data_IF_179458487827
#
_entry.id   IF_179458487827
#
_cell.length_a   1.000
_cell.length_b   1.000
_cell.length_c   1.000
_cell.angle_alpha   90.00
_cell.angle_beta   90.00
_cell.angle_gamma   90.00
#
_symmetry.space_group_name_H-M   'P 1'
#
loop_
_entity.id
_entity.type
_entity.pdbx_description
1 polymer ?
#
# COMPACT_ATOMS: atom_id res chain seq x y z
N UNK A 1 -4.83 1.66 -37.48
CA UNK A 1 -5.02 1.40 -36.04
C UNK A 1 -3.97 2.33 -35.50
N UNK A 2 -4.07 3.51 -34.58
CA UNK A 2 -3.17 4.23 -34.63
C UNK A 2 -1.75 3.75 -33.47
N UNK A 3 -1.07 4.06 -34.34
CA UNK A 3 0.65 4.05 -33.42
C UNK A 3 0.67 5.15 -32.20
N UNK A 4 0.68 4.41 -31.05
CA UNK A 4 1.05 5.14 -29.98
C UNK A 4 2.33 5.38 -29.85
N UNK A 5 2.92 6.82 -29.77
CA UNK A 5 3.84 7.30 -29.79
C UNK A 5 5.11 6.80 -28.60
N UNK A 6 6.22 6.75 -29.34
CA UNK A 6 7.29 6.47 -28.20
C UNK A 6 7.80 7.50 -27.59
N UNK A 7 7.11 7.75 -26.07
CA UNK A 7 7.55 8.17 -25.14
C UNK A 7 7.35 7.83 -23.76
N UNK A 8 7.10 6.98 -23.56
CA UNK A 8 6.34 6.28 -21.92
C UNK A 8 7.65 5.64 -21.48
N UNK A 9 8.70 6.81 -20.88
CA UNK A 9 9.95 6.33 -20.81
C UNK A 9 10.03 6.14 -19.06
N UNK A 10 9.18 5.96 -18.41
CA UNK A 10 8.38 6.11 -16.81
C UNK A 10 7.18 4.95 -16.87
N UNK A 11 7.11 3.92 -17.75
CA UNK A 11 6.19 3.07 -16.95
C UNK A 11 6.57 1.97 -16.72
N UNK A 12 5.63 1.67 -15.52
CA UNK A 12 6.20 0.09 -14.83
C UNK A 12 5.93 -1.36 -15.64
N UNK A 13 7.25 -1.96 -16.15
CA UNK A 13 7.42 -2.63 -16.83
C UNK A 13 6.70 -4.30 -15.92
N UNK A 14 6.23 -4.50 -14.87
CA UNK A 14 5.18 -5.35 -13.90
C UNK A 14 3.64 -5.94 -15.03
N UNK A 15 3.99 -7.17 -15.01
CA UNK A 15 2.77 -7.76 -16.05
C UNK A 15 1.62 -8.13 -15.24
N UNK A 16 0.37 -7.44 -14.42
CA UNK A 16 -0.61 -8.49 -14.37
C UNK A 16 -1.43 -9.24 -14.68
N UNK A 17 -1.35 -10.35 -14.37
CA UNK A 17 -2.03 -11.41 -14.81
C UNK A 17 -3.71 -11.55 -14.99
N UNK A 18 -3.86 -11.26 -13.55
CA UNK A 18 -5.06 -10.81 -13.37
C UNK A 18 -5.99 -10.21 -14.66
N UNK A 19 -4.85 -9.01 -14.76
CA UNK A 19 -5.51 -8.05 -15.78
C UNK A 19 -5.48 -8.09 -17.44
N UNK A 20 -4.14 -9.20 -17.36
CA UNK A 20 -3.71 -9.36 -18.61
C UNK A 20 -2.95 -8.21 -19.84
N UNK A 21 -2.42 -7.05 -18.73
CA UNK A 21 -1.77 -5.82 -18.97
C UNK A 21 -0.70 -5.25 -18.39
N UNK A 22 0.56 -4.68 -18.92
CA UNK A 22 1.16 -4.25 -18.07
C UNK A 22 0.93 -3.27 -17.10
N UNK A 23 1.53 -2.94 -15.84
CA UNK A 23 1.15 -1.77 -14.86
C UNK A 23 0.85 -0.47 -15.79
N UNK A 24 -0.18 0.20 -15.96
CA UNK A 24 -0.02 1.18 -16.28
C UNK A 24 0.67 3.23 -15.53
N UNK A 25 1.44 2.36 -14.54
CA UNK A 25 1.98 3.50 -13.41
C UNK A 25 2.80 3.79 -13.62
N UNK A 26 3.69 5.06 -13.49
CA UNK A 26 4.89 5.51 -13.91
C UNK A 26 5.39 4.82 -12.85
N UNK A 27 6.89 5.29 -13.41
CA UNK A 27 8.37 4.51 -12.68
C UNK A 27 8.56 6.27 -12.31
N UNK A 28 9.56 6.24 -11.50
CA UNK A 28 10.72 7.14 -11.17
C UNK A 28 11.49 7.11 -12.23
N UNK A 29 12.75 8.10 -12.67
CA UNK A 29 13.53 7.97 -13.39
C UNK A 29 14.84 7.32 -13.38
N UNK A 30 14.96 6.48 -14.09
CA UNK A 30 15.94 5.40 -13.81
C UNK A 30 15.40 3.84 -13.43
N UNK A 31 13.83 3.57 -13.43
CA UNK A 31 13.45 2.35 -12.02
C UNK A 31 12.73 1.23 -13.58
N UNK A 32 12.04 0.54 -13.02
CA UNK A 32 11.62 -0.19 -14.11
C UNK A 32 10.51 -0.38 -13.59
N UNK A 33 10.26 0.01 -12.47
CA UNK A 33 8.91 -0.58 -11.93
C UNK A 33 8.21 0.99 -10.96
N UNK A 34 6.81 0.78 -10.33
CA UNK A 34 6.27 1.85 -10.08
C UNK A 34 6.58 1.87 -8.49
N UNK A 35 6.11 2.60 -8.11
CA UNK A 35 6.59 2.53 -6.24
C UNK A 35 5.51 1.66 -6.00
N UNK A 36 4.36 1.07 -6.15
CA UNK A 36 3.46 0.09 -6.01
C UNK A 36 4.62 -1.51 -5.55
N UNK A 37 4.95 -1.52 -7.33
CA UNK A 37 5.81 -3.43 -8.01
C UNK A 37 7.16 -2.26 -7.88
N UNK A 38 8.00 -1.51 -6.80
CA UNK A 38 9.36 -1.03 -6.68
C UNK A 38 9.68 -2.35 -5.88
N UNK A 39 9.39 -3.28 -5.08
CA UNK A 39 10.22 -4.51 -4.54
C UNK A 39 10.12 -5.19 -5.37
N UNK A 40 9.97 -5.27 -7.16
CA UNK A 40 9.59 -6.86 -7.84
C UNK A 40 10.96 -6.49 -8.26
N UNK A 41 11.96 -5.44 -8.56
CA UNK A 41 12.88 -5.03 -8.93
C UNK A 41 13.86 -5.44 -8.09
N UNK A 42 15.12 -6.09 -8.64
CA UNK A 42 15.84 -6.45 -8.18
C UNK A 42 17.15 -5.51 -7.62
N UNK A 43 17.28 -4.34 -7.97
CA UNK A 43 18.79 -3.66 -8.29
C UNK A 43 18.32 -2.54 -7.28
N UNK A 44 17.20 -1.93 -6.47
CA UNK A 44 16.72 -0.82 -6.30
C UNK A 44 16.14 -0.93 -4.39
N UNK A 45 16.26 -1.61 -3.60
CA UNK A 45 15.54 -1.44 -2.33
C UNK A 45 16.26 -2.17 -1.46
N UNK A 46 18.16 -2.99 -1.65
CA UNK A 46 18.72 -3.31 -0.59
C UNK A 46 18.51 -1.93 0.75
N UNK A 47 18.65 -0.57 0.47
CA UNK A 47 18.34 -0.15 1.46
C UNK A 47 17.23 0.30 2.15
N UNK A 48 15.34 0.25 1.90
CA UNK A 48 14.83 -0.06 2.44
C UNK A 48 14.15 -1.25 3.05
N UNK A 49 15.05 -2.32 3.04
CA UNK A 49 14.89 -3.50 3.77
C UNK A 49 13.50 -4.53 3.21
N UNK A 50 13.25 -5.50 3.98
CA UNK A 50 12.29 -6.17 3.31
C UNK A 50 10.77 -5.97 4.36
N UNK A 51 9.58 -6.17 3.54
CA UNK A 51 8.75 -5.86 3.86
C UNK A 51 8.18 -6.18 4.90
N UNK A 52 7.97 -6.43 6.24
CA UNK A 52 7.04 -7.29 6.95
C UNK A 52 5.85 -6.84 7.19
N UNK A 53 4.64 -7.76 7.63
CA UNK A 53 3.51 -7.44 8.25
C UNK A 53 2.92 -6.72 9.54
N UNK A 54 2.50 -5.89 9.34
CA UNK A 54 2.20 -5.01 10.59
C UNK A 54 2.22 -6.04 11.91
N UNK A 55 2.37 -6.07 12.90
CA UNK A 55 2.45 -6.52 14.30
C UNK A 55 1.24 -6.56 15.08
N UNK A 56 0.27 -5.65 14.86
CA UNK A 56 -0.58 -4.86 15.55
C UNK A 56 -2.17 -5.20 14.24
N UNK A 57 -1.67 -5.52 13.07
CA UNK A 57 -2.68 -5.93 12.01
C UNK A 57 -2.30 -6.88 10.73
N UNK A 58 -2.05 -8.09 10.91
CA UNK A 58 -1.42 -8.64 9.41
C UNK A 58 -2.28 -8.23 7.79
N UNK A 59 -3.31 -7.46 8.14
CA UNK A 59 -3.73 -7.03 7.01
C UNK A 59 -3.09 -5.95 5.99
N UNK A 60 -2.06 -5.78 6.26
CA UNK A 60 -1.05 -5.04 5.88
C UNK A 60 0.21 -5.10 6.17
N UNK A 61 0.98 -4.51 5.25
CA UNK A 61 2.49 -4.58 4.90
C UNK A 61 3.42 -3.46 5.10
N UNK A 62 4.26 -3.15 5.68
CA UNK A 62 5.34 -1.93 5.90
C UNK A 62 6.83 -2.47 5.78
N UNK A 63 7.68 -1.41 5.43
CA UNK A 63 9.14 -2.02 5.58
C UNK A 63 9.76 -2.05 7.16
N UNK A 64 10.67 -3.12 6.84
CA UNK A 64 11.03 -3.21 8.45
C UNK A 64 12.05 -1.98 8.80
N UNK A 65 12.64 -0.80 7.92
CA UNK A 65 13.48 -0.02 8.46
C UNK A 65 12.64 1.06 8.26
N UNK A 66 11.14 1.04 8.96
CA UNK A 66 10.16 1.92 8.45
C UNK A 66 9.44 1.66 9.66
N UNK A 67 9.56 0.19 10.47
CA UNK A 67 8.37 -0.13 11.44
C UNK A 67 8.42 1.09 12.39
N UNK A 68 9.06 1.13 13.22
CA UNK A 68 9.04 2.29 13.88
C UNK A 68 8.17 3.32 14.05
N UNK A 69 8.38 4.19 12.51
CA UNK A 69 7.82 4.96 11.94
C UNK A 69 6.13 4.67 11.43
N UNK A 70 5.98 3.69 11.26
CA UNK A 70 4.96 2.99 10.78
C UNK A 70 3.73 2.81 12.30
N UNK A 71 4.38 2.06 13.42
CA UNK A 71 3.67 1.92 14.88
C UNK A 71 2.97 3.21 15.28
N UNK A 72 3.92 4.42 14.95
CA UNK A 72 3.06 5.19 15.82
C UNK A 72 2.11 5.80 14.72
N UNK A 73 2.10 5.75 13.64
CA UNK A 73 0.42 6.35 13.05
C UNK A 73 -0.44 5.11 12.53
N UNK A 74 -0.08 3.92 12.79
CA UNK A 74 -0.72 2.79 12.55
C UNK A 74 -1.76 2.74 12.78
N UNK A 75 -3.26 2.70 11.68
CA UNK A 75 -4.43 2.63 12.34
C UNK A 75 -4.84 1.64 13.24
N UNK A 76 -4.50 0.03 13.17
CA UNK A 76 -4.75 -0.85 14.17
C UNK A 76 -4.09 -0.19 15.36
N UNK A 77 -2.95 0.79 15.56
CA UNK A 77 -3.46 1.35 16.93
C UNK A 77 -4.18 1.78 17.81
N UNK A 78 -4.44 1.68 18.67
CA UNK A 78 -5.68 2.01 20.19
C UNK A 78 -5.20 3.52 19.89
N UNK A 79 -6.52 3.89 19.57
CA UNK A 79 -6.84 5.42 19.82
C UNK A 79 -7.41 5.71 21.23
N UNK A 80 -6.87 6.77 21.49
CA UNK A 80 -7.75 7.73 23.00
C UNK A 80 -9.08 7.82 22.03
N UNK A 81 -10.26 7.27 23.00
CA UNK A 81 -11.89 7.76 22.15
C UNK A 81 -11.67 9.14 22.99
N UNK A 82 -12.53 10.05 22.21
CA UNK A 82 -12.62 11.45 22.86
C UNK A 82 -13.76 11.49 24.05
N UNK A 83 -14.21 12.09 24.70
CA UNK A 83 -15.02 11.66 26.02
C UNK A 83 -16.38 11.38 25.40
N UNK A 84 -16.38 12.44 24.60
CA UNK A 84 -17.75 12.12 23.76
C UNK A 84 -18.30 10.97 22.92
N UNK A 85 -16.75 9.71 22.57
CA UNK A 85 -16.98 8.75 22.00
C UNK A 85 -18.49 7.66 22.43
N UNK A 86 -19.71 7.45 22.38
CA UNK A 86 -20.34 6.79 22.70
C UNK A 86 -20.45 5.56 21.46
N UNK A 87 -20.13 4.20 21.93
CA UNK A 87 -19.91 2.99 21.28
C UNK A 87 -21.27 2.94 20.81
N UNK A 88 -21.49 2.25 19.29
CA UNK A 88 -22.80 2.09 18.75
C UNK A 88 -24.09 3.22 19.11
N UNK A 89 -23.79 4.09 18.92
CA UNK A 89 -24.81 5.17 19.38
C UNK A 89 -25.92 5.86 17.98
N UNK A 90 -25.36 4.58 16.81
CA UNK A 90 -26.17 5.23 15.52
C UNK A 90 -26.09 4.04 14.97
N UNK A 91 -26.09 2.46 15.86
CA UNK A 91 -26.24 0.72 15.50
C UNK A 91 -27.68 1.15 16.14
N UNK A 92 -28.55 0.12 15.57
CA UNK A 92 -30.15 0.00 15.63
C UNK A 92 -30.46 -0.95 16.99
N UNK A 93 -31.00 -0.81 17.27
CA UNK A 93 -31.22 -1.37 18.68
C UNK A 93 -32.02 -2.62 18.46
N UNK A 94 -31.37 -3.90 18.61
CA UNK A 94 -31.03 -5.17 18.55
C UNK A 94 -31.97 -5.61 19.53
N UNK A 95 -32.30 -4.89 20.39
CA UNK A 95 -33.08 -5.42 21.90
C UNK A 95 -35.04 -4.72 21.58
N UNK A 96 -35.27 -5.14 20.39
CA UNK A 96 -36.55 -4.79 20.36
C UNK A 96 -37.36 -6.24 19.89
N UNK A 97 -37.66 -6.90 21.08
CA UNK A 97 -38.79 -8.26 21.63
C UNK A 97 -40.02 -7.79 20.79
#
# INVERSE_FOLDING_TARGET
>A
MSKRPAEEENVCSFFLERKKRLCRMKTANGMNFCPHHSHLGSDLNERKGARVPCPLDSSHFCYESKLQKHLKKCNAREKEKPAYFVQNINAPDFNIS
#
